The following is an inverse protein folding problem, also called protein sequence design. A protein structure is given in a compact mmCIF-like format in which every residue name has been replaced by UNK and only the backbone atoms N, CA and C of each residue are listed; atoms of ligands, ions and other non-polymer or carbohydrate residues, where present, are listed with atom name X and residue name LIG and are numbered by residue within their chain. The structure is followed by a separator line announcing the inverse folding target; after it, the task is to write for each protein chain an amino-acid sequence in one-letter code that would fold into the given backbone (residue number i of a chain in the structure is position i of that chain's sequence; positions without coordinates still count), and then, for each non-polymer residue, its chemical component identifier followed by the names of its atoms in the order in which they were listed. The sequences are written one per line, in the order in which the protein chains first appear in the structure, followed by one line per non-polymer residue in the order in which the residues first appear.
data_IF_119696063589
#
_entry.id   IF_119696063589
#
_cell.length_a   1.000
_cell.length_b   1.000
_cell.length_c   1.000
_cell.angle_alpha   90.00
_cell.angle_beta   90.00
_cell.angle_gamma   90.00
#
_symmetry.space_group_name_H-M   'P 1'
#
loop_
_entity.id
_entity.type
_entity.pdbx_description
1 polymer ?
#
# COMPACT_ATOMS: atom_id res chain seq x y z
N UNK A 1 18.41 -10.25 17.85
CA UNK A 1 17.26 -9.95 17.67
C UNK A 1 16.87 -10.83 16.83
N UNK A 2 16.34 -11.37 16.75
CA UNK A 2 15.11 -12.20 15.71
C UNK A 2 14.17 -11.53 14.90
N UNK A 3 14.49 -11.14 13.38
CA UNK A 3 13.60 -10.52 12.51
C UNK A 3 12.25 -11.00 12.85
N UNK A 4 11.32 -9.84 12.25
CA UNK A 4 9.51 -10.57 12.57
C UNK A 4 9.81 -11.59 10.89
N UNK A 5 8.80 -12.00 10.79
CA UNK A 5 8.13 -13.12 10.18
C UNK A 5 8.07 -12.14 8.74
N UNK A 6 7.37 -11.22 8.97
CA UNK A 6 6.79 -10.23 7.84
C UNK A 6 8.01 -9.38 7.27
N UNK A 7 8.70 -8.64 8.53
CA UNK A 7 10.29 -7.87 7.64
C UNK A 7 10.97 -9.50 6.88
N UNK A 8 10.97 -9.88 7.18
CA UNK A 8 11.89 -11.17 6.60
C UNK A 8 11.18 -11.30 5.18
N UNK A 9 10.21 -11.90 5.11
CA UNK A 9 9.54 -11.61 3.71
C UNK A 9 9.45 -10.41 2.75
N UNK A 10 9.22 -9.41 3.67
CA UNK A 10 9.73 -8.01 2.93
C UNK A 10 11.18 -8.49 2.11
N UNK A 11 11.86 -8.10 2.81
CA UNK A 11 13.96 -8.15 2.43
C UNK A 11 13.97 -8.99 1.56
N UNK A 12 13.23 -10.64 1.79
CA UNK A 12 13.80 -11.60 0.79
C UNK A 12 12.96 -11.74 -1.01
N UNK A 13 12.04 -11.07 -0.61
CA UNK A 13 10.71 -10.60 -2.19
C UNK A 13 10.36 -9.16 -2.37
N UNK A 14 11.77 -8.25 -2.47
CA UNK A 14 11.37 -7.20 -2.81
C UNK A 14 11.24 -7.10 -4.68
N UNK A 15 10.33 -6.46 -4.92
CA UNK A 15 9.62 -6.03 -6.82
C UNK A 15 11.24 -5.95 -7.17
N UNK A 16 11.19 -6.44 -8.31
CA UNK A 16 12.33 -6.45 -8.90
C UNK A 16 12.18 -6.39 -10.67
N UNK A 17 10.65 -6.10 -11.20
CA UNK A 17 10.41 -6.30 -11.81
C UNK A 17 9.86 -6.97 -12.52
N UNK A 18 10.60 -8.47 -12.51
CA UNK A 18 10.86 -9.84 -12.61
C UNK A 18 9.56 -10.86 -11.98
N UNK A 19 9.21 -10.47 -10.74
CA UNK A 19 8.48 -11.20 -9.78
C UNK A 19 7.47 -11.00 -9.55
N UNK A 20 7.00 -10.13 -10.29
CA UNK A 20 5.37 -9.80 -9.71
C UNK A 20 4.33 -10.65 -9.04
N UNK A 21 4.34 -11.91 -9.65
CA UNK A 21 3.62 -12.96 -8.68
C UNK A 21 4.01 -13.21 -7.59
N UNK A 22 5.17 -13.34 -7.55
CA UNK A 22 5.65 -13.76 -6.11
C UNK A 22 5.86 -12.63 -5.17
N UNK A 23 5.94 -11.24 -5.56
CA UNK A 23 6.00 -9.65 -4.66
C UNK A 23 4.39 -9.91 -4.65
N UNK A 24 3.79 -9.73 -5.37
CA UNK A 24 2.25 -9.77 -4.87
C UNK A 24 1.61 -10.58 -3.67
N UNK A 25 1.67 -11.86 -4.06
CA UNK A 25 1.85 -13.26 -3.22
C UNK A 25 1.81 -12.72 -1.84
N UNK A 26 3.30 -12.37 -1.77
CA UNK A 26 4.18 -12.22 -0.78
C UNK A 26 3.17 -10.60 0.07
N UNK A 27 2.74 -9.70 -1.15
CA UNK A 27 2.16 -8.67 -0.45
C UNK A 27 0.84 -8.73 -0.24
N UNK A 28 0.17 -9.45 -0.52
CA UNK A 28 -0.92 -9.95 -0.13
C UNK A 28 -1.37 -10.69 1.13
N UNK A 29 -0.41 -11.68 1.74
CA UNK A 29 0.08 -11.82 3.18
C UNK A 29 0.43 -10.68 4.41
N UNK A 30 1.18 -9.81 3.84
CA UNK A 30 1.47 -8.73 4.76
C UNK A 30 0.19 -8.07 4.87
N UNK A 31 -0.72 -7.37 4.14
CA UNK A 31 -1.59 -6.42 3.91
C UNK A 31 -2.57 -7.17 4.75
N UNK A 32 -3.12 -8.52 4.31
CA UNK A 32 -3.78 -9.14 5.06
C UNK A 32 -3.89 -9.45 6.44
N UNK A 33 -2.55 -9.46 7.25
CA UNK A 33 -1.70 -9.38 8.35
C UNK A 33 -1.78 -8.04 8.89
N UNK A 34 -1.68 -6.81 8.24
CA UNK A 34 -1.76 -5.62 8.73
C UNK A 34 -3.89 -5.11 8.59
N UNK A 35 -5.06 -5.83 8.27
CA UNK A 35 -5.58 -5.56 7.73
C UNK A 35 -6.20 -4.87 6.88
N UNK A 36 -4.88 -4.28 6.04
CA UNK A 36 -5.45 -3.45 4.73
C UNK A 36 -4.87 -4.07 3.32
N UNK A 37 -5.72 -5.55 3.43
CA UNK A 37 -6.07 -6.05 1.95
C UNK A 37 -6.75 -5.36 1.08
N UNK A 38 -8.00 -4.86 1.26
CA UNK A 38 -9.29 -4.45 1.33
C UNK A 38 -8.28 -3.08 0.46
N UNK A 39 -7.85 -2.49 0.71
CA UNK A 39 -7.23 -0.91 -0.53
C UNK A 39 -6.53 -2.09 -1.64
N UNK A 40 -6.59 -2.53 -1.98
CA UNK A 40 -6.12 -3.23 -3.25
C UNK A 40 -6.90 -3.67 -4.03
N UNK A 41 -8.30 -3.93 -3.27
CA UNK A 41 -9.55 -4.27 -4.55
C UNK A 41 -10.31 -3.07 -4.73
N UNK A 42 -10.51 -2.30 -3.21
CA UNK A 42 -11.49 -1.39 -3.19
C UNK A 42 -10.69 0.31 -4.25
N UNK A 43 -11.78 0.64 -5.04
CA UNK A 43 -11.01 1.66 -5.82
C UNK A 43 -11.49 2.69 -4.74
N UNK A 44 -10.61 3.88 -4.69
CA UNK A 44 -10.28 5.06 -3.80
C UNK A 44 -12.14 5.93 -3.73
N UNK A 45 -12.47 5.77 -2.97
CA UNK A 45 -14.26 6.90 -3.16
C UNK A 45 -13.72 8.25 -3.67
N UNK A 46 -14.66 8.20 -4.64
CA UNK A 46 -14.24 9.44 -5.93
C UNK A 46 -13.85 10.54 -5.05
N UNK A 47 -14.61 10.87 -4.76
CA UNK A 47 -14.52 12.25 -3.01
C UNK A 47 -15.98 12.25 -3.02
N UNK A 48 -16.22 11.85 -1.33
CA UNK A 48 -17.05 12.62 -0.34
C UNK A 48 -18.23 13.54 -0.59
N UNK A 49 -19.07 13.03 -1.04
CA UNK A 49 -20.25 13.89 -2.15
C UNK A 49 -20.12 15.29 -0.60
N UNK A 50 -20.68 15.96 -1.11
CA UNK A 50 -21.18 17.04 -0.32
C UNK A 50 -23.14 16.69 0.56
N UNK A 51 -22.47 17.07 2.06
CA UNK A 51 -23.81 15.90 2.40
C UNK A 51 -23.59 14.73 3.54
N UNK A 52 -21.98 14.18 3.08
CA UNK A 52 -21.82 13.16 3.60
C UNK A 52 -21.95 12.89 5.07
N UNK A 53 -22.61 11.78 5.74
CA UNK A 53 -22.89 12.28 7.07
C UNK A 53 -21.29 12.02 8.15
N UNK A 54 -21.53 12.11 8.94
CA UNK A 54 -19.59 12.18 10.31
C UNK A 54 -19.64 10.47 9.68
N UNK A 55 -20.47 9.31 9.65
CA UNK A 55 -19.87 7.73 9.52
C UNK A 55 -19.17 7.93 8.16
N UNK A 56 -20.11 8.69 7.33
CA UNK A 56 -19.16 8.37 6.23
C UNK A 56 -17.68 8.96 5.80
N UNK A 57 -17.56 10.16 6.35
CA UNK A 57 -16.64 10.83 6.59
C UNK A 57 -15.41 9.88 7.73
N UNK A 58 -15.60 9.93 8.60
CA UNK A 58 -14.71 9.15 9.44
C UNK A 58 -14.23 7.45 8.63
N UNK A 59 -15.21 6.70 7.79
CA UNK A 59 -14.97 5.22 6.82
C UNK A 59 -13.97 6.02 5.28
N UNK A 60 -14.05 7.26 5.48
CA UNK A 60 -13.04 7.91 3.85
C UNK A 60 -11.85 8.01 4.39
N UNK A 61 -11.93 8.89 5.73
CA UNK A 61 -10.26 9.14 6.74
C UNK A 61 -9.85 8.23 6.55
N UNK A 62 -10.45 6.72 7.01
CA UNK A 62 -9.63 5.78 7.34
C UNK A 62 -9.22 4.90 6.52
N UNK A 63 -10.22 5.05 4.98
CA UNK A 63 -9.42 4.55 3.92
C UNK A 63 -8.41 5.60 3.11
N UNK A 64 -8.02 6.31 3.50
CA UNK A 64 -7.18 7.10 3.14
C UNK A 64 -5.81 6.99 3.83
N UNK A 65 -5.96 7.23 5.44
CA UNK A 65 -4.99 6.56 6.08
C UNK A 65 -4.14 5.29 5.62
N UNK A 66 -5.30 4.41 5.53
CA UNK A 66 -4.92 3.11 5.07
C UNK A 66 -4.24 3.04 3.83
N UNK A 67 -5.15 3.77 2.85
CA UNK A 67 -4.06 3.79 1.43
C UNK A 67 -3.35 4.18 1.66
N UNK A 68 -2.36 5.16 2.65
CA UNK A 68 -1.20 6.04 2.55
C UNK A 68 -0.03 5.08 2.88
N UNK A 69 -0.23 4.30 4.02
CA UNK A 69 0.26 3.24 4.14
C UNK A 69 0.92 2.15 3.25
N UNK A 70 -0.12 1.41 2.74
CA UNK A 70 -0.45 0.67 1.93
C UNK A 70 0.70 1.59 0.14
N UNK A 71 0.96 2.20 -0.07
CA UNK A 71 1.84 3.18 -0.87
C UNK A 71 2.66 3.01 -0.20
N UNK A 72 3.25 3.32 1.01
CA UNK A 72 4.47 3.14 1.82
C UNK A 72 5.45 1.96 2.23
N UNK A 73 4.26 0.66 2.27
CA UNK A 73 5.13 -0.14 1.61
C UNK A 73 5.11 -1.15 0.85
N UNK A 74 4.24 -0.11 -0.46
CA UNK A 74 4.68 -0.67 -1.49
C UNK A 74 6.19 -0.44 -1.96
N UNK A 75 5.92 1.10 -2.20
CA UNK A 75 7.61 1.40 -2.21
C UNK A 75 8.39 1.15 -1.29
N UNK A 76 8.23 0.76 -0.38
CA UNK A 76 9.57 0.79 0.21
C UNK A 76 10.19 -1.16 -0.43
N UNK A 77 8.90 -1.96 -0.47
CA UNK A 77 9.38 -3.22 -1.11
C UNK A 77 9.62 -2.94 -2.46
N UNK A 78 9.57 -1.85 -3.28
CA UNK A 78 10.38 -2.21 -4.22
C UNK A 78 11.95 -1.87 -4.32
N UNK A 79 13.13 -2.44 -5.49
CA UNK A 79 14.41 -2.04 -5.34
C UNK A 79 14.60 -0.64 -5.91
N UNK A 80 15.72 -0.25 -5.13
CA UNK A 80 15.94 1.20 -4.79
C UNK A 80 15.65 1.53 -6.28
N UNK A 81 16.27 1.17 -7.69
CA UNK A 81 16.05 1.83 -8.99
C UNK A 81 14.49 1.61 -9.54
N UNK A 82 13.63 0.69 -9.03
CA UNK A 82 12.61 0.96 -9.46
C UNK A 82 11.66 2.03 -8.62
N UNK A 83 12.16 2.09 -7.07
CA UNK A 83 11.46 3.23 -6.59
C UNK A 83 11.93 4.62 -6.82
N UNK A 84 12.71 4.86 -7.35
CA UNK A 84 13.38 6.37 -7.87
C UNK A 84 12.70 6.39 -9.70
N UNK A 85 12.06 5.70 -10.18
CA UNK A 85 11.11 5.70 -11.04
C UNK A 85 10.02 6.48 -10.58
N UNK A 86 8.93 6.08 -9.52
CA UNK A 86 8.35 6.18 -8.85
C UNK A 86 8.18 7.65 -8.02
N UNK A 87 9.41 7.98 -7.23
CA UNK A 87 9.55 9.47 -6.82
C UNK A 87 9.66 10.53 -7.58
N UNK A 88 9.90 10.28 -9.32
CA UNK A 88 9.53 11.23 -9.91
C UNK A 88 8.38 11.75 -10.67
N UNK A 89 7.33 10.76 -10.34
CA UNK A 89 6.06 10.92 -10.41
C UNK A 89 4.55 11.89 -9.44
N UNK A 90 5.66 12.48 -8.20
CA UNK A 90 5.37 13.02 -7.04
C UNK A 90 4.54 14.73 -8.03
N UNK A 91 4.00 14.76 -9.10
CA UNK A 91 3.51 15.91 -9.24
C UNK A 91 2.13 15.39 -9.53
N UNK A 92 1.59 14.80 -8.58
CA UNK A 92 -0.14 14.57 -7.95
C UNK A 92 -0.07 15.45 -6.42
N UNK A 93 -0.67 16.12 -6.53
CA UNK A 93 -1.10 17.44 -4.91
C UNK A 93 -0.88 15.93 -3.99
N UNK A 94 -0.70 16.80 -3.18
CA UNK A 94 -0.80 15.62 -1.51
C UNK A 94 -2.05 16.11 -0.73
#
# INVERSE_FOLDING_TARGET
MSKNPLTLIMETNKFNGMNYNDWLRNMSIVLDFENQGYVLDKPLPMVMPEGSSPEERIMFEKWLEDNYKVRSIILAWMTNDIQKQYDRLEDVPR
#
